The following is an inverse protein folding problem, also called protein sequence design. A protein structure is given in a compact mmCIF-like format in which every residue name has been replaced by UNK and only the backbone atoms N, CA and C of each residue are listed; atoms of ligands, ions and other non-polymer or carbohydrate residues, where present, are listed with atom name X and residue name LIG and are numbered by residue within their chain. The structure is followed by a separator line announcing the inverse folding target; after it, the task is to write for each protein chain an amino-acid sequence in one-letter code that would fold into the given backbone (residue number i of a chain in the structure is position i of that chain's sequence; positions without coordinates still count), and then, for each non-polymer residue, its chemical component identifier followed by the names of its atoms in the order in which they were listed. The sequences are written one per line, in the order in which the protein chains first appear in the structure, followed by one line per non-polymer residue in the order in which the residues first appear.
data_IF_687588009703
#
_entry.id   IF_687588009703
#
_cell.length_a   1.000
_cell.length_b   1.000
_cell.length_c   1.000
_cell.angle_alpha   90.00
_cell.angle_beta   90.00
_cell.angle_gamma   90.00
#
_symmetry.space_group_name_H-M   'P 1'
#
loop_
_entity.id
_entity.type
_entity.pdbx_description
1 polymer ?
#
# COMPACT_ATOMS: atom_id res chain seq x y z
N UNK A 1 -9.39 -56.19 36.72
CA UNK A 1 -9.69 -54.71 36.30
C UNK A 1 -10.19 -55.08 34.95
N UNK A 2 -11.35 -54.24 35.08
CA UNK A 2 -12.20 -53.45 34.06
C UNK A 2 -11.90 -52.53 32.92
N UNK A 3 -11.65 -53.45 31.58
CA UNK A 3 -10.89 -52.59 30.99
C UNK A 3 -12.10 -51.79 29.70
N UNK A 4 -11.75 -50.45 30.01
CA UNK A 4 -12.62 -49.25 29.25
C UNK A 4 -12.16 -49.66 28.40
N UNK A 5 -13.67 -50.24 27.19
CA UNK A 5 -12.93 -50.15 25.68
C UNK A 5 -13.49 -48.19 25.32
N UNK A 6 -11.66 -47.91 24.94
CA UNK A 6 -11.88 -46.43 23.91
C UNK A 6 -13.24 -46.69 22.84
N UNK A 7 -13.98 -45.85 23.05
CA UNK A 7 -14.83 -45.49 21.75
C UNK A 7 -13.69 -45.08 20.84
N UNK A 8 -13.59 -45.62 19.80
CA UNK A 8 -13.24 -44.45 18.68
C UNK A 8 -13.90 -43.55 17.60
N UNK A 9 -13.04 -42.67 17.45
CA UNK A 9 -14.16 -41.64 16.58
C UNK A 9 -14.68 -42.22 14.89
N UNK A 10 -15.50 -42.13 15.08
CA UNK A 10 -16.43 -42.49 13.75
C UNK A 10 -16.00 -41.67 12.65
N UNK A 11 -15.77 -42.46 11.17
CA UNK A 11 -15.53 -42.11 10.38
C UNK A 11 -16.56 -41.00 9.65
N UNK A 12 -17.86 -41.19 9.88
CA UNK A 12 -18.91 -40.19 9.82
C UNK A 12 -18.51 -38.55 10.63
N UNK A 13 -18.00 -38.58 12.14
CA UNK A 13 -17.58 -37.87 12.24
C UNK A 13 -16.50 -37.04 12.19
N UNK A 14 -15.59 -37.68 11.36
CA UNK A 14 -14.53 -36.98 10.70
C UNK A 14 -14.79 -36.16 9.72
N UNK A 15 -15.64 -37.04 8.99
CA UNK A 15 -16.46 -36.55 7.41
C UNK A 15 -16.88 -35.02 7.92
N UNK A 16 -17.79 -34.74 8.64
CA UNK A 16 -18.44 -33.85 9.36
C UNK A 16 -17.62 -32.96 9.75
N UNK A 17 -16.21 -32.86 10.16
CA UNK A 17 -15.49 -32.07 10.57
C UNK A 17 -14.84 -31.63 9.65
N UNK A 18 -14.38 -32.26 8.63
CA UNK A 18 -13.54 -31.80 7.65
C UNK A 18 -14.48 -31.14 6.47
N UNK A 19 -15.89 -31.41 6.42
CA UNK A 19 -16.60 -30.35 5.72
C UNK A 19 -17.17 -29.22 6.29
N UNK A 20 -17.09 -28.95 7.74
CA UNK A 20 -17.62 -27.76 8.17
C UNK A 20 -15.77 -26.89 8.20
N UNK A 21 -14.80 -27.35 8.11
CA UNK A 21 -13.15 -26.74 8.19
C UNK A 21 -13.12 -26.09 6.83
N UNK A 22 -13.89 -26.89 5.47
CA UNK A 22 -14.00 -26.41 4.15
C UNK A 22 -14.12 -25.22 3.81
N UNK A 23 -15.87 -25.54 4.42
CA UNK A 23 -16.45 -23.97 4.68
C UNK A 23 -16.41 -23.14 5.08
N UNK A 24 -15.61 -22.82 6.08
CA UNK A 24 -14.55 -21.99 7.11
C UNK A 24 -13.35 -21.50 5.98
N UNK A 25 -12.87 -22.37 5.30
CA UNK A 25 -11.74 -22.15 4.76
C UNK A 25 -12.15 -21.60 3.95
N UNK A 26 -12.98 -21.74 2.76
CA UNK A 26 -13.74 -20.67 1.45
C UNK A 26 -13.28 -19.39 2.09
N UNK A 27 -14.44 -19.47 2.95
CA UNK A 27 -14.40 -17.86 3.30
C UNK A 27 -13.28 -17.41 3.92
N UNK A 28 -12.71 -18.11 4.63
CA UNK A 28 -11.40 -17.57 5.78
C UNK A 28 -9.88 -17.10 4.69
N UNK A 29 -10.01 -17.70 3.71
CA UNK A 29 -8.64 -17.68 2.79
C UNK A 29 -8.23 -16.58 2.10
N UNK A 30 -9.48 -16.01 1.46
CA UNK A 30 -9.34 -14.79 1.00
C UNK A 30 -9.31 -13.56 1.27
N UNK A 31 -10.26 -13.31 2.57
CA UNK A 31 -9.84 -12.59 3.48
C UNK A 31 -8.59 -12.43 4.32
N UNK A 32 -7.72 -13.39 4.33
CA UNK A 32 -6.40 -13.52 5.08
C UNK A 32 -5.60 -12.78 4.19
N UNK A 33 -5.49 -13.60 3.02
CA UNK A 33 -4.97 -12.88 1.52
C UNK A 33 -5.05 -11.58 1.23
N UNK A 34 -6.28 -11.30 1.41
CA UNK A 34 -6.11 -9.75 1.39
C UNK A 34 -5.42 -9.02 2.21
N UNK A 35 -5.81 -9.58 3.65
CA UNK A 35 -4.99 -8.82 5.22
C UNK A 35 -3.45 -9.10 4.59
N UNK A 36 -3.09 -10.12 3.74
CA UNK A 36 -1.31 -10.09 4.22
C UNK A 36 -0.88 -9.39 2.86
N UNK A 37 -1.60 -9.19 2.05
CA UNK A 37 -1.67 -7.96 1.21
C UNK A 37 -1.32 -6.42 1.48
N UNK A 38 -2.79 -6.30 2.17
CA UNK A 38 -2.61 -4.98 2.84
C UNK A 38 -1.84 -4.57 3.86
N UNK A 39 -1.11 -5.90 4.67
CA UNK A 39 0.29 -5.41 5.57
C UNK A 39 1.30 -5.26 4.62
N UNK A 40 1.14 -5.98 3.46
CA UNK A 40 3.13 -5.38 2.13
C UNK A 40 2.19 -4.04 1.94
N UNK A 41 1.26 -3.91 1.37
CA UNK A 41 1.04 -2.47 0.59
C UNK A 41 1.76 -1.28 1.85
N UNK A 42 1.77 -1.64 3.04
CA UNK A 42 2.28 -0.97 4.18
C UNK A 42 3.62 -0.47 3.74
N UNK A 43 4.49 -1.62 3.37
CA UNK A 43 5.98 -1.75 2.45
C UNK A 43 6.04 -0.53 2.21
N UNK A 44 5.06 -0.90 0.87
CA UNK A 44 5.01 0.18 -0.69
C UNK A 44 5.11 1.78 0.13
N UNK A 45 4.06 1.86 0.86
CA UNK A 45 3.94 3.33 1.40
C UNK A 45 5.02 4.23 2.44
N UNK A 46 5.68 2.33 2.95
CA UNK A 46 7.12 2.75 3.85
C UNK A 46 8.62 3.48 2.97
N UNK A 47 8.18 2.77 1.62
CA UNK A 47 9.35 3.38 0.42
C UNK A 47 9.23 4.55 0.18
N UNK A 48 8.06 5.11 0.39
CA UNK A 48 7.75 6.85 -0.25
C UNK A 48 8.20 7.59 0.68
N UNK A 49 8.51 7.09 1.92
CA UNK A 49 9.11 7.96 3.29
C UNK A 49 10.45 8.85 2.84
N UNK A 50 11.21 8.22 2.22
CA UNK A 50 12.52 8.91 2.29
C UNK A 50 12.52 10.16 0.92
N UNK A 51 11.70 9.90 -0.16
CA UNK A 51 11.11 10.65 -0.88
C UNK A 51 10.12 12.05 -0.24
N UNK A 52 9.07 11.79 0.67
CA UNK A 52 8.64 12.55 1.37
C UNK A 52 8.89 13.64 2.06
N UNK A 53 10.23 13.07 2.78
CA UNK A 53 11.45 14.01 3.58
C UNK A 53 11.98 14.84 2.49
N UNK A 54 12.37 14.70 1.59
CA UNK A 54 13.90 15.27 0.68
C UNK A 54 12.47 16.54 0.05
N UNK A 55 11.46 15.83 -0.43
CA UNK A 55 10.52 16.66 -1.38
C UNK A 55 10.09 18.03 0.16
N UNK A 56 9.39 17.40 1.13
CA UNK A 56 9.52 19.00 2.17
C UNK A 56 10.37 19.30 2.27
N UNK A 57 11.53 19.13 2.63
CA UNK A 57 12.82 19.95 2.64
C UNK A 57 13.55 20.53 1.59
N UNK A 58 13.26 20.04 0.24
CA UNK A 58 13.48 20.90 -1.28
C UNK A 58 12.21 22.03 -1.23
N UNK A 59 11.00 21.90 -0.80
CA UNK A 59 10.19 22.79 -1.13
C UNK A 59 9.75 23.93 -0.28
N UNK A 60 10.55 23.63 0.80
CA UNK A 60 10.31 24.80 2.42
C UNK A 60 11.82 25.14 1.71
N UNK A 61 12.74 24.61 1.43
CA UNK A 61 14.36 25.41 1.74
C UNK A 61 14.40 26.30 0.00
N UNK A 62 13.30 26.10 -0.65
CA UNK A 62 13.08 26.72 -2.31
C UNK A 62 13.37 28.09 -2.13
N UNK A 63 14.57 29.34 -2.52
CA UNK A 63 14.52 30.13 -2.61
C UNK A 63 13.64 30.80 -3.54
N UNK A 64 12.72 30.03 -4.39
CA UNK A 64 12.08 30.66 -5.21
C UNK A 64 10.73 29.86 -5.41
N UNK A 65 9.56 30.56 -5.74
CA UNK A 65 8.37 30.08 -5.97
C UNK A 65 8.56 29.29 -7.24
N UNK A 66 9.31 28.45 -8.27
CA UNK A 66 9.04 27.54 -8.77
C UNK A 66 10.30 26.58 -8.32
N UNK A 67 9.53 25.44 -7.51
CA UNK A 67 10.32 24.00 -6.77
C UNK A 67 10.61 22.79 -7.90
N UNK A 68 9.86 22.96 -8.70
CA UNK A 68 9.59 21.76 -9.48
C UNK A 68 10.38 21.04 -9.95
N UNK A 69 11.74 21.45 -10.51
CA UNK A 69 13.05 20.50 -10.61
C UNK A 69 13.13 19.71 -9.14
N UNK A 70 13.27 20.74 -7.71
CA UNK A 70 13.69 19.87 -6.54
C UNK A 70 12.70 19.34 -5.96
N UNK A 71 11.54 19.14 -6.35
CA UNK A 71 10.52 18.18 -5.48
C UNK A 71 10.06 17.08 -6.42
N UNK A 72 10.75 16.91 -8.02
CA UNK A 72 10.94 16.11 -8.58
C UNK A 72 11.97 14.41 -9.16
N UNK A 73 11.58 13.79 -10.22
CA UNK A 73 12.60 12.95 -9.63
C UNK A 73 13.10 12.05 -8.85
N UNK A 74 12.37 12.30 -7.41
CA UNK A 74 13.42 11.48 -6.33
C UNK A 74 12.46 10.05 -7.01
N UNK A 75 14.04 8.90 -6.87
CA UNK A 75 13.52 7.50 -7.06
C UNK A 75 13.82 6.51 -6.33
N UNK A 76 12.23 5.87 -6.32
CA UNK A 76 12.64 4.74 -5.03
C UNK A 76 12.92 3.41 -5.73
N UNK A 77 14.00 2.92 -4.92
CA UNK A 77 14.28 1.62 -5.32
C UNK A 77 13.59 0.04 -5.79
N UNK A 78 13.88 -0.57 -6.32
CA UNK A 78 12.76 -1.85 -6.07
C UNK A 78 12.93 -2.43 -4.95
N UNK A 79 12.38 -3.09 -4.51
CA UNK A 79 12.80 -3.98 -3.08
C UNK A 79 11.90 -5.29 -3.65
N UNK A 80 11.47 -6.11 -2.75
CA UNK A 80 10.61 -7.38 -2.72
C UNK A 80 9.26 -6.89 -3.35
N UNK A 81 8.46 -5.63 -2.55
CA UNK A 81 7.19 -5.27 -2.55
C UNK A 81 7.39 -4.48 -3.38
N UNK A 82 8.30 -3.83 -3.86
CA UNK A 82 7.83 -2.32 -4.43
C UNK A 82 8.76 -2.44 -6.02
N UNK A 83 8.11 -2.23 -7.04
CA UNK A 83 8.49 -2.21 -8.46
C UNK A 83 8.99 -1.26 -8.79
N UNK A 84 9.04 -0.18 -8.94
CA UNK A 84 9.27 1.04 -8.66
C UNK A 84 8.88 2.26 -7.98
N UNK A 85 9.43 3.14 -8.26
CA UNK A 85 8.52 4.71 -7.47
C UNK A 85 9.65 5.83 -8.02
N UNK A 86 8.48 7.24 -8.28
CA UNK A 86 8.89 8.27 -8.62
C UNK A 86 8.08 9.55 -8.21
N UNK A 87 9.12 10.95 -8.21
CA UNK A 87 8.06 12.22 -7.92
C UNK A 87 8.01 12.62 -9.24
N UNK A 88 6.55 13.44 -9.36
CA UNK A 88 6.40 14.18 -10.24
C UNK A 88 6.61 15.89 -10.30
N UNK A 89 6.54 16.69 -10.58
CA UNK A 89 6.97 18.17 -10.83
C UNK A 89 6.07 19.01 -9.45
N UNK A 90 4.88 18.33 -9.27
CA UNK A 90 4.31 18.97 -8.47
C UNK A 90 4.37 18.05 -7.05
N UNK A 91 5.60 17.28 -6.66
CA UNK A 91 6.12 16.34 -5.57
C UNK A 91 5.09 15.39 -5.20
N UNK A 92 4.08 15.08 -6.05
CA UNK A 92 3.27 13.79 -6.12
C UNK A 92 4.26 12.59 -6.67
N UNK A 93 4.63 11.79 -5.48
CA UNK A 93 4.93 10.66 -5.30
C UNK A 93 4.30 9.71 -5.80
N UNK A 94 4.72 8.83 -6.52
CA UNK A 94 4.05 7.49 -7.43
C UNK A 94 4.73 6.52 -6.76
N UNK A 95 4.17 4.82 -6.34
CA UNK A 95 4.99 3.88 -5.76
C UNK A 95 4.00 3.05 -6.59
N UNK A 96 5.02 1.98 -7.49
CA UNK A 96 4.42 0.98 -7.95
C UNK A 96 4.96 -0.47 -6.97
N UNK A 97 3.68 -1.01 -6.55
CA UNK A 97 4.03 -2.16 -5.65
C UNK A 97 4.71 -3.59 -6.67
N UNK A 98 5.23 -4.57 -6.42
CA UNK A 98 5.30 -5.68 -7.43
C UNK A 98 4.53 -6.38 -7.41
N UNK A 99 3.37 -6.89 -8.05
CA UNK A 99 2.51 -7.91 -7.95
C UNK A 99 3.05 -9.80 -7.65
N UNK A 100 4.44 -9.66 -7.94
CA UNK A 100 4.80 -11.02 -7.73
C UNK A 100 5.35 -10.70 -6.06
N UNK A 101 5.61 -9.65 -5.44
CA UNK A 101 5.64 -9.88 -3.96
C UNK A 101 4.32 -9.60 -3.05
N UNK A 102 3.82 -8.59 -3.88
CA UNK A 102 1.87 -8.53 -3.15
C UNK A 102 1.06 -9.51 -3.33
N UNK A 103 0.97 -10.55 -3.98
CA UNK A 103 0.04 -11.20 -4.08
C UNK A 103 -0.99 -10.73 -4.45
N UNK A 104 -1.92 -11.83 -3.89
CA UNK A 104 -3.76 -11.69 -4.14
C UNK A 104 -4.15 -11.04 -5.56
N UNK A 105 -5.16 -10.53 -5.35
CA UNK A 105 -5.47 -9.71 -6.58
C UNK A 105 -5.02 -8.61 -8.11
N UNK A 106 -3.39 -8.35 -7.19
CA UNK A 106 -2.54 -7.34 -7.79
C UNK A 106 -1.83 -7.62 -9.12
N UNK A 107 -1.87 -6.87 -10.29
CA UNK A 107 -1.54 -6.60 -11.16
C UNK A 107 -0.73 -5.52 -11.69
N UNK A 108 -0.20 -5.54 -12.73
CA UNK A 108 0.62 -4.72 -13.63
C UNK A 108 -0.47 -3.74 -13.68
N UNK A 109 -1.97 -3.76 -13.70
CA UNK A 109 -3.07 -2.27 -14.26
C UNK A 109 -3.61 -2.17 -12.68
N UNK A 110 -2.83 -2.88 -11.37
CA UNK A 110 -4.00 -2.91 -10.38
C UNK A 110 -2.46 -2.88 -8.97
N UNK A 111 -1.68 -2.20 -9.13
CA UNK A 111 -0.81 -2.14 -8.45
C UNK A 111 0.02 -0.66 -8.07
N UNK A 112 -0.78 0.12 -8.23
CA UNK A 112 0.21 1.80 -7.93
C UNK A 112 -0.50 2.37 -7.01
N UNK A 113 0.06 2.92 -5.87
CA UNK A 113 -0.14 3.97 -4.62
C UNK A 113 -0.07 5.35 -5.29
N UNK A 114 -0.37 6.57 -4.93
CA UNK A 114 0.13 7.73 -4.79
C UNK A 114 0.24 8.73 -3.32
N UNK A 115 1.17 9.35 -3.23
CA UNK A 115 1.40 10.05 -1.85
C UNK A 115 1.31 11.79 -2.19
N UNK A 116 -0.12 12.42 -2.17
CA UNK A 116 -0.17 13.72 -2.63
C UNK A 116 0.33 14.79 -1.07
N UNK A 117 1.06 15.49 -2.08
CA UNK A 117 1.31 16.88 -0.38
C UNK A 117 0.47 17.76 -0.91
N UNK A 118 -0.11 18.30 0.48
CA UNK A 118 -0.98 19.51 0.59
C UNK A 118 -0.46 20.62 1.34
N UNK A 119 -0.50 22.09 1.52
CA UNK A 119 -0.56 22.96 1.72
C UNK A 119 -2.13 23.84 2.06
N UNK A 120 -2.48 23.53 3.09
CA UNK A 120 -3.86 24.50 3.67
C UNK A 120 -5.16 23.74 3.51
N UNK A 121 -4.71 22.61 2.74
CA UNK A 121 -6.19 22.03 2.18
C UNK A 121 -5.95 21.67 0.51
N UNK A 122 -4.99 22.48 -0.25
CA UNK A 122 -4.57 22.48 -1.53
C UNK A 122 -3.28 21.49 -1.99
N UNK A 123 -3.25 21.05 -3.15
CA UNK A 123 -2.44 20.24 -3.73
C UNK A 123 -1.04 21.19 -4.24
N UNK A 124 -0.03 20.53 -3.22
CA UNK A 124 1.33 21.35 -4.05
C UNK A 124 1.40 21.58 -5.54
N UNK A 125 1.48 23.36 -6.14
CA UNK A 125 1.92 23.04 -7.29
C UNK A 125 3.18 23.21 -7.62
N UNK A 126 4.03 22.45 -8.29
CA UNK A 126 5.89 22.68 -8.00
C UNK A 126 6.35 24.30 -8.86
N UNK A 127 5.56 24.95 -9.85
CA UNK A 127 5.68 26.16 -9.82
C UNK A 127 5.56 27.28 -9.35
N UNK A 128 4.33 27.21 -7.99
CA UNK A 128 4.31 28.41 -7.50
C UNK A 128 4.96 28.43 -5.99
N UNK A 129 4.48 26.99 -5.38
CA UNK A 129 4.44 26.41 -3.83
C UNK A 129 5.77 26.33 -3.40
N UNK A 130 7.16 26.87 -4.04
CA UNK A 130 8.54 27.11 -3.49
C UNK A 130 8.53 27.70 -2.47
N UNK A 131 9.39 27.92 -1.32
CA UNK A 131 9.36 28.30 -0.08
C UNK A 131 7.95 28.19 0.72
N UNK A 132 6.54 27.09 0.56
CA UNK A 132 6.14 26.98 0.93
C UNK A 132 6.28 25.84 1.91
N UNK A 133 5.57 25.45 3.23
CA UNK A 133 5.25 24.64 3.98
C UNK A 133 4.04 23.45 3.64
N UNK A 134 4.65 22.47 3.45
CA UNK A 134 3.85 21.19 3.30
C UNK A 134 2.85 20.98 4.93
N UNK A 135 1.65 20.84 4.86
CA UNK A 135 0.58 20.76 6.27
C UNK A 135 0.41 19.50 5.91
N UNK A 136 0.53 18.92 5.22
CA UNK A 136 -0.48 17.25 5.22
C UNK A 136 0.33 16.52 4.07
N UNK A 137 0.49 15.42 4.05
CA UNK A 137 0.25 14.41 3.27
C UNK A 137 -0.73 13.28 2.75
N UNK A 138 -1.42 13.01 2.03
CA UNK A 138 -2.47 12.15 1.56
C UNK A 138 -2.40 11.64 0.36
N UNK A 139 -2.19 9.94 1.45
CA UNK A 139 -2.23 9.11 0.50
C UNK A 139 -3.61 8.39 0.10
N UNK A 140 -3.13 7.57 -1.79
CA UNK A 140 -4.79 6.72 -2.20
C UNK A 140 -3.85 6.29 -3.43
N UNK A 141 -5.06 5.66 -4.12
CA UNK A 141 -4.74 4.92 -5.17
C UNK A 141 -4.37 5.95 -5.81
N UNK A 142 -3.20 5.48 -7.09
CA UNK A 142 -2.71 6.49 -8.21
C UNK A 142 -3.95 6.51 -9.27
N UNK A 143 -3.39 7.76 -10.16
CA UNK A 143 -4.09 7.95 -11.16
C UNK A 143 -3.99 6.95 -12.25
N UNK A 144 -2.95 6.37 -12.88
CA UNK A 144 -2.64 5.37 -13.54
C UNK A 144 -2.08 3.93 -12.58
N UNK A 145 -3.03 2.76 -13.17
CA UNK A 145 -2.80 1.57 -12.37
C UNK A 145 -3.36 1.38 -11.31
N UNK A 146 -4.40 2.39 -10.90
CA UNK A 146 -4.79 1.98 -9.46
C UNK A 146 -5.22 1.17 -8.50
N UNK A 147 -3.99 0.97 -7.78
CA UNK A 147 -4.13 -0.16 -6.68
C UNK A 147 -5.91 0.07 -5.97
N UNK A 148 -6.79 -1.23 -5.57
CA UNK A 148 -7.64 -1.86 -5.19
C UNK A 148 -8.39 -0.97 -3.55
N UNK A 149 -8.61 -0.22 -3.33
CA UNK A 149 -9.28 0.37 -2.56
C UNK A 149 -9.04 -0.46 -1.13
N UNK A 150 -9.52 -1.81 -1.15
CA UNK A 150 -9.35 -2.82 -0.46
C UNK A 150 -7.66 -4.04 0.03
N UNK A 151 -6.74 -3.39 -0.33
CA UNK A 151 -5.46 -3.55 -0.19
C UNK A 151 -4.78 -2.22 0.47
N UNK A 152 -5.13 -0.88 0.29
CA UNK A 152 -5.14 0.13 0.95
C UNK A 152 -5.23 0.43 2.44
N UNK A 153 -4.41 0.93 3.33
CA UNK A 153 -4.43 0.39 5.01
C UNK A 153 -5.52 1.62 5.22
N UNK A 154 -5.81 1.90 6.14
CA UNK A 154 -7.06 3.00 6.60
C UNK A 154 -6.44 4.39 6.04
N UNK A 155 -5.31 4.45 6.57
CA UNK A 155 -4.75 5.96 6.12
C UNK A 155 -4.70 6.04 4.99
N UNK A 156 -4.67 5.89 3.91
CA UNK A 156 -4.47 5.98 2.56
C UNK A 156 -5.84 5.43 1.96
N UNK A 157 -7.08 5.45 2.66
CA UNK A 157 -8.31 5.04 2.03
C UNK A 157 -9.23 6.29 1.48
N UNK A 158 -8.79 7.57 2.26
CA UNK A 158 -9.33 9.41 2.22
C UNK A 158 -9.05 9.89 0.97
#
# INVERSE_FOLDING_TARGET
MKRSIQKGFTLIELMIVVAIIGILAAVALPAYQDYTVRARVSEVILAASSCRTTITESLQSSPISNASTAISGCAISNTKMVLSGTSSTNGVITVAGDPAGLGGSTSATANTIQLVPYINGTAVVGTTDGGKTITEWRCGPATTNPMDRKYLPGSCKS
#
